data_IF_411645765392
#
_entry.id   IF_411645765392
#
_cell.length_a   1.000
_cell.length_b   1.000
_cell.length_c   1.000
_cell.angle_alpha   90.00
_cell.angle_beta   90.00
_cell.angle_gamma   90.00
#
_symmetry.space_group_name_H-M   'P 1'
#
loop_
_entity.id
_entity.type
_entity.pdbx_description
1 polymer ?
#
# COMPACT_ATOMS: atom_id res chain seq x y z
N UNK A 1 23.80 0.13 -20.04
CA UNK A 1 22.86 -0.84 -19.82
C UNK A 1 21.59 0.35 -19.23
N UNK A 2 20.99 0.39 -19.96
CA UNK A 2 19.14 1.13 -19.43
C UNK A 2 18.97 0.54 -18.51
N UNK A 3 18.71 1.93 -17.23
CA UNK A 3 18.41 1.35 -16.07
C UNK A 3 16.89 1.17 -16.11
N UNK A 4 16.82 -0.93 -15.82
CA UNK A 4 15.23 -0.85 -15.61
C UNK A 4 14.69 0.19 -14.65
N UNK A 5 13.29 0.72 -15.55
CA UNK A 5 12.14 1.21 -14.25
C UNK A 5 12.47 1.15 -12.77
N UNK A 6 11.57 1.94 -12.14
CA UNK A 6 11.19 1.16 -11.12
C UNK A 6 9.46 1.76 -10.71
N UNK A 7 8.90 0.82 -11.94
CA UNK A 7 7.34 1.38 -12.44
C UNK A 7 6.42 1.22 -10.82
N UNK A 8 7.15 0.30 -9.64
CA UNK A 8 6.31 0.39 -8.32
C UNK A 8 6.93 1.04 -7.74
N UNK A 9 7.60 1.96 -7.22
CA UNK A 9 8.38 2.68 -6.65
C UNK A 9 8.17 4.00 -7.35
N UNK A 10 7.97 4.20 -8.48
CA UNK A 10 7.01 5.39 -9.45
C UNK A 10 5.70 5.94 -9.21
N UNK A 11 4.71 4.35 -8.93
CA UNK A 11 3.42 4.64 -8.36
C UNK A 11 3.42 4.96 -7.17
N UNK A 12 4.06 4.61 -6.54
CA UNK A 12 4.31 4.66 -4.66
C UNK A 12 4.51 6.19 -4.70
N UNK A 13 4.89 6.71 -5.52
CA UNK A 13 5.37 8.20 -5.23
C UNK A 13 4.59 8.89 -5.44
N UNK A 14 3.66 8.78 -6.64
CA UNK A 14 2.53 9.27 -7.00
C UNK A 14 1.19 8.93 -6.20
N UNK A 15 1.13 7.59 -5.91
CA UNK A 15 0.01 7.53 -4.54
C UNK A 15 0.17 8.46 -2.87
N UNK A 16 1.23 8.16 -2.62
CA UNK A 16 1.97 8.92 -1.34
C UNK A 16 1.18 10.55 -1.59
N UNK A 17 1.62 11.24 -3.16
CA UNK A 17 1.07 12.57 -3.13
C UNK A 17 -0.39 12.82 -3.31
N UNK A 18 -0.71 11.74 -3.81
CA UNK A 18 -2.41 12.10 -4.14
C UNK A 18 -2.99 12.11 -2.77
N UNK A 19 -2.26 10.78 -2.45
CA UNK A 19 -3.13 10.54 -0.62
C UNK A 19 -2.57 12.12 0.03
N UNK A 20 -1.47 12.61 0.48
CA UNK A 20 -1.16 13.81 1.24
C UNK A 20 -2.03 14.90 0.70
N UNK A 21 -2.40 15.18 -0.40
CA UNK A 21 -3.56 16.16 -1.04
C UNK A 21 -5.01 15.75 -0.85
N UNK A 22 -5.56 14.25 -0.83
CA UNK A 22 -7.01 13.36 -0.52
C UNK A 22 -7.39 13.58 0.93
N UNK A 23 -6.25 13.30 1.93
CA UNK A 23 -6.90 12.73 3.02
C UNK A 23 -6.87 14.11 3.69
N UNK A 24 -7.40 14.08 4.99
CA UNK A 24 -7.29 15.33 6.09
C UNK A 24 -6.31 15.27 6.57
N UNK A 25 -6.42 16.38 6.87
CA UNK A 25 -5.02 17.00 7.43
C UNK A 25 -4.85 16.58 9.48
N UNK A 26 -3.82 15.73 9.30
CA UNK A 26 -3.38 14.85 10.34
C UNK A 26 -3.34 13.40 9.97
N UNK A 27 -4.32 12.85 9.06
CA UNK A 27 -3.75 11.73 8.46
C UNK A 27 -2.38 11.50 8.13
N UNK A 28 -1.68 9.59 8.86
CA UNK A 28 -0.48 10.10 9.03
C UNK A 28 -0.35 9.05 7.31
N UNK A 29 0.51 9.18 6.58
CA UNK A 29 0.84 7.87 5.53
C UNK A 29 1.78 7.62 5.86
N UNK A 30 2.52 6.20 5.87
CA UNK A 30 3.84 5.58 6.51
C UNK A 30 3.86 4.22 5.43
N UNK A 31 5.17 4.94 4.51
CA UNK A 31 5.96 3.16 3.72
C UNK A 31 6.45 2.31 4.70
N UNK A 32 5.81 1.22 5.09
CA UNK A 32 6.68 0.14 5.24
C UNK A 32 7.40 -0.45 4.80
N UNK A 33 8.95 -0.30 5.14
CA UNK A 33 10.13 -0.73 4.14
C UNK A 33 10.73 -2.16 5.27
N UNK A 34 9.84 -3.13 4.13
CA UNK A 34 10.17 -4.31 5.46
C UNK A 34 10.85 -5.23 4.73
N UNK A 35 11.41 -5.24 3.24
CA UNK A 35 12.19 -5.72 2.47
C UNK A 35 13.26 -6.33 2.33
N UNK A 36 14.44 -7.13 2.82
CA UNK A 36 15.83 -6.94 2.41
C UNK A 36 16.37 -7.28 1.16
N UNK A 37 16.56 -6.59 0.08
CA UNK A 37 17.11 -6.67 -1.40
C UNK A 37 18.31 -7.02 -1.56
N UNK A 38 19.15 -7.41 -0.49
CA UNK A 38 20.34 -8.36 -0.48
C UNK A 38 19.71 -9.71 -0.46
N UNK A 39 20.82 -10.09 -1.77
CA UNK A 39 20.57 -11.73 -1.83
C UNK A 39 21.15 -12.54 -1.36
N UNK A 40 21.01 -13.96 -0.98
CA UNK A 40 21.57 -14.80 -0.48
C UNK A 40 22.01 -14.93 0.84
N UNK A 41 22.96 -16.04 1.45
CA UNK A 41 22.63 -15.88 3.09
C UNK A 41 22.60 -14.84 4.27
N UNK A 42 23.43 -13.97 4.01
CA UNK A 42 23.34 -12.50 4.51
C UNK A 42 21.89 -11.88 4.37
N UNK A 43 21.66 -11.76 3.20
CA UNK A 43 20.04 -11.02 2.93
C UNK A 43 19.42 -11.81 3.88
N UNK A 44 19.39 -13.13 3.70
CA UNK A 44 18.27 -14.16 4.33
C UNK A 44 18.41 -14.08 6.23
N UNK A 45 19.68 -14.19 6.61
CA UNK A 45 19.87 -13.97 7.91
C UNK A 45 19.39 -12.47 8.72
N UNK A 46 19.82 -11.21 7.42
CA UNK A 46 19.39 -9.81 7.81
C UNK A 46 17.47 -10.12 8.18
N UNK A 47 17.01 -10.60 6.81
CA UNK A 47 15.37 -10.40 7.16
C UNK A 47 15.42 -11.12 8.43
N UNK A 48 15.50 -12.93 8.69
CA UNK A 48 15.43 -13.14 9.76
C UNK A 48 15.70 -12.57 11.32
N UNK A 49 16.40 -12.07 11.08
CA UNK A 49 16.57 -10.89 12.58
C UNK A 49 15.42 -10.00 12.38
N UNK A 50 15.32 -9.32 11.59
CA UNK A 50 14.32 -8.41 11.32
C UNK A 50 12.86 -8.66 11.90
N UNK A 51 12.22 -10.07 11.18
CA UNK A 51 11.65 -10.93 11.27
C UNK A 51 11.44 -10.98 12.97
N UNK A 52 12.21 -11.47 13.69
CA UNK A 52 12.11 -11.83 15.12
C UNK A 52 12.56 -10.51 16.23
N UNK A 53 12.22 -9.61 15.07
CA UNK A 53 12.38 -8.13 15.93
C UNK A 53 10.43 -7.26 15.66
N UNK A 54 9.71 -8.45 14.69
CA UNK A 54 8.48 -7.79 14.78
C UNK A 54 8.23 -7.47 12.85
N UNK A 55 9.30 -7.49 12.20
CA UNK A 55 8.58 -7.14 10.72
C UNK A 55 8.09 -8.67 10.23
N UNK A 56 6.50 -8.39 10.13
CA UNK A 56 5.89 -9.10 9.81
C UNK A 56 5.67 -9.23 8.15
N UNK A 57 5.69 -10.82 7.61
CA UNK A 57 6.37 -11.03 6.32
C UNK A 57 4.63 -10.39 5.83
N UNK A 58 5.57 -10.01 4.29
CA UNK A 58 4.45 -9.77 3.40
C UNK A 58 3.66 -8.23 3.92
N UNK A 59 3.70 -7.35 4.70
CA UNK A 59 3.19 -6.42 5.18
C UNK A 59 3.36 -5.42 4.17
N UNK A 60 1.80 -4.77 3.89
CA UNK A 60 1.64 -4.17 2.87
C UNK A 60 2.79 -2.84 2.45
N UNK A 61 2.42 -2.30 1.19
CA UNK A 61 3.73 -1.11 1.00
C UNK A 61 3.60 -0.08 1.66
N UNK A 62 2.30 0.44 2.04
CA UNK A 62 1.73 1.65 2.76
C UNK A 62 0.64 1.09 3.97
N UNK A 63 0.62 2.07 5.09
CA UNK A 63 -0.32 2.17 6.00
C UNK A 63 -0.44 3.46 6.04
N UNK A 64 -2.47 3.72 6.06
CA UNK A 64 -2.74 4.79 6.31
C UNK A 64 -3.62 4.59 7.44
N UNK A 65 -3.42 5.90 8.44
CA UNK A 65 -3.92 5.78 9.46
C UNK A 65 -4.89 7.03 9.60
N UNK A 66 -5.80 7.22 9.66
CA UNK A 66 -6.99 8.61 9.45
C UNK A 66 -8.06 8.13 10.58
N UNK A 67 -8.24 9.07 11.44
CA UNK A 67 -9.63 9.15 11.85
C UNK A 67 -10.20 7.68 12.50
N UNK A 68 -9.48 7.18 13.66
CA UNK A 68 -9.88 5.80 14.04
C UNK A 68 -9.59 4.48 12.97
N UNK A 69 -9.43 5.40 11.66
CA UNK A 69 -9.11 4.09 10.84
C UNK A 69 -7.80 3.94 10.48
N UNK A 70 -7.52 2.22 10.20
CA UNK A 70 -6.61 1.65 9.20
C UNK A 70 -6.71 1.04 8.08
N UNK A 71 -6.08 1.81 6.81
CA UNK A 71 -5.77 1.29 5.61
C UNK A 71 -5.09 0.69 5.18
N UNK A 72 -4.36 -0.06 4.69
CA UNK A 72 -3.19 -1.31 4.35
C UNK A 72 -3.51 -1.06 2.82
N UNK A 73 -2.27 -0.70 2.00
CA UNK A 73 -2.67 -0.23 0.55
C UNK A 73 -0.63 -0.90 -0.24
N UNK A 74 -1.47 -2.59 -0.87
CA UNK A 74 -0.17 -2.80 -1.14
C UNK A 74 -0.08 -2.42 -3.07
N UNK A 75 1.62 -2.13 -3.59
CA UNK A 75 1.03 -1.52 -4.59
C UNK A 75 1.91 -2.55 -5.41
N UNK A 76 1.25 -2.70 -6.73
CA UNK A 76 2.26 -3.44 -7.66
C UNK A 76 1.96 -2.74 -9.26
N UNK A 77 3.13 -2.92 -10.21
CA UNK A 77 2.86 -2.91 -11.13
C UNK A 77 1.73 -3.32 -11.90
N UNK A 78 1.54 -3.13 -13.20
CA UNK A 78 0.23 -3.46 -13.82
C UNK A 78 -0.02 -5.26 -13.88
N UNK A 79 1.60 -5.58 -13.79
CA UNK A 79 1.20 -7.02 -14.30
C UNK A 79 2.36 -7.44 -13.23
N UNK A 80 2.79 -6.76 -11.94
CA UNK A 80 2.82 -7.30 -10.53
C UNK A 80 2.04 -8.26 -9.82
N UNK A 81 2.17 -9.40 -9.35
CA UNK A 81 1.61 -10.24 -8.49
C UNK A 81 1.64 -10.43 -6.98
N UNK A 82 1.10 -10.48 -6.29
CA UNK A 82 0.81 -10.80 -4.52
C UNK A 82 2.39 -12.29 -4.75
N UNK A 83 2.78 -11.61 -3.90
CA UNK A 83 3.15 -13.62 -2.95
C UNK A 83 2.64 -14.55 -2.15
N UNK A 84 2.66 -15.41 -1.97
CA UNK A 84 2.23 -15.96 -0.64
C UNK A 84 1.45 -15.23 0.59
N UNK A 85 3.15 -14.64 1.31
CA UNK A 85 3.06 -13.92 2.07
C UNK A 85 2.71 -12.67 1.81
N UNK A 86 2.19 -12.04 0.87
CA UNK A 86 1.19 -10.74 0.92
C UNK A 86 -0.12 -11.50 0.96
N UNK A 87 -0.78 -12.28 0.08
CA UNK A 87 -1.85 -13.08 0.65
C UNK A 87 -2.18 -13.05 1.70
N UNK A 88 -1.42 -13.83 2.53
CA UNK A 88 -1.74 -14.36 3.61
C UNK A 88 -2.10 -13.39 4.82
N UNK A 89 -1.16 -12.09 4.68
CA UNK A 89 -1.07 -11.05 5.47
C UNK A 89 -2.35 -10.06 4.98
N UNK A 90 -2.90 -9.96 3.62
CA UNK A 90 -3.85 -9.50 3.25
C UNK A 90 -5.76 -10.47 3.68
N UNK A 91 -5.02 -11.21 3.69
CA UNK A 91 -6.27 -12.25 4.53
C UNK A 91 -6.49 -11.86 5.91
N UNK A 92 -4.85 -11.98 6.78
CA UNK A 92 -5.38 -11.70 8.30
C UNK A 92 -5.70 -10.76 8.63
N UNK A 93 -5.54 -9.69 8.02
CA UNK A 93 -5.90 -8.46 7.78
C UNK A 93 -7.24 -7.81 7.74
N UNK A 94 -7.71 -8.35 7.05
CA UNK A 94 -8.77 -8.03 6.47
C UNK A 94 -10.00 -9.02 7.41
N UNK A 95 -9.54 -10.54 7.90
CA UNK A 95 -10.47 -11.24 8.72
C UNK A 95 -10.59 -10.00 10.16
N UNK A 96 -9.60 -9.25 10.58
CA UNK A 96 -9.43 -8.71 11.88
C UNK A 96 -10.80 -7.42 11.48
N UNK A 97 -10.92 -7.42 10.37
CA UNK A 97 -12.02 -6.14 9.67
C UNK A 97 -11.07 -4.47 9.06
N UNK A 98 -9.79 -4.64 9.24
CA UNK A 98 -9.00 -3.50 8.72
C UNK A 98 -9.73 -3.54 7.00
N UNK A 99 -9.20 -2.62 6.45
CA UNK A 99 -9.11 -1.69 4.69
C UNK A 99 -7.68 -2.50 4.13
N UNK A 100 -8.21 -3.39 3.64
CA UNK A 100 -7.02 -3.53 2.43
C UNK A 100 -7.09 -3.60 1.02
N UNK A 101 -6.47 -2.84 0.72
CA UNK A 101 -6.39 -3.01 -1.35
C UNK A 101 -5.21 -2.90 -1.83
N UNK A 102 -5.33 -3.76 -3.40
CA UNK A 102 -4.19 -3.93 -4.59
C UNK A 102 -4.62 -2.41 -5.07
N UNK A 103 -3.41 -1.97 -5.04
CA UNK A 103 -3.43 -0.66 -5.96
C UNK A 103 -2.13 -0.87 -7.24
N UNK A 104 -2.88 -0.45 -8.54
CA UNK A 104 -1.95 -0.42 -9.34
C UNK A 104 -2.22 0.69 -9.99
N UNK A 105 -3.38 1.36 -9.71
CA UNK A 105 -3.26 2.92 -10.60
C UNK A 105 -3.50 4.10 -9.63
N UNK A 106 -3.54 5.50 -10.04
CA UNK A 106 -3.95 6.68 -8.89
C UNK A 106 -5.36 6.16 -8.28
N UNK A 107 -6.11 6.10 -9.39
CA UNK A 107 -7.95 5.53 -9.21
C UNK A 107 -8.25 4.52 -8.42
N UNK A 108 -6.88 3.09 -8.04
CA UNK A 108 -7.09 2.59 -7.17
C UNK A 108 -7.06 2.88 -5.79
N UNK A 109 -6.18 3.31 -5.51
CA UNK A 109 -6.23 4.33 -4.14
C UNK A 109 -6.90 5.22 -4.04
N UNK A 110 -7.55 6.09 -4.83
CA UNK A 110 -8.70 6.97 -4.39
C UNK A 110 -10.17 6.06 -4.39
N UNK A 111 -10.15 4.84 -5.47
CA UNK A 111 -11.26 4.22 -4.61
C UNK A 111 -11.46 3.54 -3.37
N UNK A 112 -10.26 2.97 -3.08
CA UNK A 112 -9.78 2.18 -1.67
C UNK A 112 -10.26 3.47 -0.67
N UNK A 113 -9.99 4.53 -0.72
CA UNK A 113 -10.66 5.42 0.02
C UNK A 113 -11.82 5.85 0.45
N UNK A 114 -12.83 5.95 -0.25
CA UNK A 114 -14.23 5.34 -0.77
C UNK A 114 -14.98 4.13 0.20
N UNK A 115 -14.12 3.43 -0.54
CA UNK A 115 -14.63 1.80 -0.01
C UNK A 115 -14.74 1.90 0.92
N UNK A 116 -13.37 2.27 1.90
CA UNK A 116 -13.64 1.96 3.34
C UNK A 116 -13.48 3.27 3.86
N UNK A 117 -14.62 4.64 3.24
CA UNK A 117 -14.69 5.63 4.21
C UNK A 117 -13.85 6.36 4.68
N UNK A 118 -12.72 6.16 4.31
CA UNK A 118 -12.12 7.61 4.70
C UNK A 118 -12.76 8.46 4.28
N UNK A 119 -12.82 10.01 4.70
CA UNK A 119 -12.97 11.41 4.25
C UNK A 119 -12.05 11.85 3.35
N UNK A 120 -12.40 12.31 2.69
CA UNK A 120 -11.77 13.16 1.47
C UNK A 120 -11.81 14.41 1.49
N UNK A 121 -10.81 15.52 1.38
CA UNK A 121 -10.46 16.64 0.56
C UNK A 121 -10.86 17.21 -0.47
N UNK A 122 -10.87 16.16 -1.29
CA UNK A 122 -11.07 16.10 -2.94
C UNK A 122 -12.55 15.79 -2.81
N UNK A 123 -13.51 16.78 -3.61
CA UNK A 123 -14.71 16.33 -4.01
C UNK A 123 -14.79 15.15 -4.90
N UNK A 124 -15.81 14.25 -5.03
CA UNK A 124 -15.90 12.90 -5.60
C UNK A 124 -16.11 13.58 -7.52
N UNK A 125 -15.53 12.98 -8.13
CA UNK A 125 -15.94 13.43 -9.68
C UNK A 125 -17.36 13.53 -10.09
N UNK A 126 -17.66 14.48 -9.80
CA UNK A 126 -18.96 14.62 -10.27
C UNK A 126 -19.35 13.92 -12.12
N UNK A 127 -20.15 12.90 -11.92
CA UNK A 127 -20.20 11.46 -12.09
C UNK A 127 -20.47 11.64 -13.51
N UNK A 128 -19.72 10.75 -14.23
CA UNK A 128 -20.52 10.25 -15.87
C UNK A 128 -21.42 9.86 -15.62
N UNK A 129 -22.20 10.49 -15.88
CA UNK A 129 -24.23 10.05 -15.87
C UNK A 129 -23.65 9.44 -17.56
N UNK A 130 -23.79 8.00 -17.76
CA UNK A 130 -23.77 7.51 -19.16
C UNK A 130 -25.18 7.44 -19.20
N UNK A 131 -25.78 7.63 -20.88
CA UNK A 131 -26.81 7.38 -20.79
C UNK A 131 -27.76 6.72 -20.87
#
# INVERSE_FOLDING_TARGET
MKRRGTPEADLQRAVVTALRFALPKGAIIHHCANEVTEAGPRGAKRQAILVGMGVHPGFADLIILCEGKALFLELKSLKGRLSPAQEAFRDAVTAQGFGWALVRSLDDALGALADYGFTTRVAPPTGRIAP
#
